data_IF_606094883392
#
_entry.id   IF_606094883392
#
_cell.length_a   1.000
_cell.length_b   1.000
_cell.length_c   1.000
_cell.angle_alpha   90.00
_cell.angle_beta   90.00
_cell.angle_gamma   90.00
#
_symmetry.space_group_name_H-M   'P 1'
#
loop_
_entity.id
_entity.type
_entity.pdbx_description
1 polymer ?
#
# COMPACT_ATOMS: atom_id res chain seq x y z
N UNK A 1 24.78 -29.57 -72.72
CA UNK A 1 25.94 -29.15 -73.23
C UNK A 1 25.72 -28.02 -72.10
N UNK A 2 26.23 -28.38 -70.82
CA UNK A 2 25.93 -27.29 -69.69
C UNK A 2 25.60 -25.86 -69.27
N UNK A 3 24.91 -25.91 -68.24
CA UNK A 3 24.46 -24.52 -66.88
C UNK A 3 25.73 -23.74 -67.17
N UNK A 4 24.96 -22.19 -67.06
CA UNK A 4 25.49 -21.39 -65.77
C UNK A 4 25.06 -20.32 -65.43
N UNK A 5 23.94 -20.99 -64.21
CA UNK A 5 22.92 -19.77 -63.51
C UNK A 5 24.32 -19.17 -62.84
N UNK A 6 23.95 -17.67 -62.93
CA UNK A 6 25.14 -16.79 -61.78
C UNK A 6 23.60 -16.68 -60.21
N UNK A 7 24.02 -17.35 -59.45
CA UNK A 7 23.33 -17.19 -58.57
C UNK A 7 24.11 -16.17 -57.70
N UNK A 8 23.32 -14.92 -57.84
CA UNK A 8 23.55 -13.90 -56.91
C UNK A 8 23.46 -14.28 -55.64
N UNK A 9 24.15 -14.60 -54.89
CA UNK A 9 23.60 -14.70 -53.39
C UNK A 9 23.33 -13.53 -52.35
N UNK A 10 22.60 -12.76 -51.99
CA UNK A 10 22.18 -11.83 -51.33
C UNK A 10 22.28 -12.47 -50.17
N UNK A 11 23.30 -11.86 -49.29
CA UNK A 11 23.73 -11.75 -48.20
C UNK A 11 22.79 -10.59 -47.43
N UNK A 12 21.46 -10.98 -46.67
CA UNK A 12 20.35 -10.16 -46.19
C UNK A 12 21.45 -10.21 -44.86
N UNK A 13 21.80 -8.93 -44.30
CA UNK A 13 22.42 -8.54 -43.22
C UNK A 13 21.23 -8.52 -41.89
N UNK A 14 20.44 -9.23 -41.55
CA UNK A 14 19.61 -9.68 -40.72
C UNK A 14 20.18 -8.67 -39.67
N UNK A 15 19.50 -7.17 -39.29
CA UNK A 15 19.89 -7.31 -38.18
C UNK A 15 18.46 -7.44 -37.02
N UNK A 16 19.07 -8.51 -36.31
CA UNK A 16 18.64 -9.03 -35.30
C UNK A 16 18.78 -7.58 -34.27
N UNK A 17 17.85 -6.95 -34.14
CA UNK A 17 17.74 -5.72 -33.20
C UNK A 17 17.39 -6.10 -31.81
N UNK A 18 18.40 -6.54 -31.12
CA UNK A 18 18.27 -6.88 -29.86
C UNK A 18 17.67 -6.00 -28.88
N UNK A 19 16.90 -5.33 -29.15
CA UNK A 19 15.58 -5.30 -27.89
C UNK A 19 16.47 -5.36 -27.08
N UNK A 20 17.78 -4.90 -25.76
CA UNK A 20 18.46 -5.23 -24.88
C UNK A 20 17.33 -4.03 -24.30
N UNK A 21 16.53 -4.63 -23.27
CA UNK A 21 15.52 -4.03 -22.23
C UNK A 21 16.34 -3.17 -21.22
N UNK A 22 16.68 -1.89 -21.76
CA UNK A 22 17.41 -1.19 -20.47
C UNK A 22 16.10 -1.28 -19.35
N UNK A 23 16.89 -0.74 -18.32
CA UNK A 23 15.39 -0.76 -17.13
C UNK A 23 15.24 0.64 -17.72
N UNK A 24 13.72 0.64 -17.25
CA UNK A 24 12.40 1.99 -17.67
C UNK A 24 12.78 2.78 -16.20
N UNK A 25 12.87 4.19 -17.08
CA UNK A 25 12.56 5.23 -15.77
C UNK A 25 11.02 4.95 -15.55
N UNK A 26 10.59 4.63 -14.61
CA UNK A 26 9.48 5.17 -14.36
C UNK A 26 8.44 5.63 -13.14
N UNK A 27 8.25 6.72 -14.38
CA UNK A 27 7.58 8.19 -13.39
C UNK A 27 6.36 8.18 -12.92
N UNK A 28 5.94 8.93 -11.81
CA UNK A 28 4.95 8.88 -11.26
C UNK A 28 4.53 10.47 -10.63
N UNK A 29 3.70 11.23 -10.61
CA UNK A 29 3.33 12.54 -9.94
C UNK A 29 1.98 12.35 -8.77
N UNK A 30 2.38 12.57 -7.42
CA UNK A 30 1.11 12.28 -6.54
C UNK A 30 1.13 13.62 -6.03
N UNK A 31 -0.13 13.90 -5.99
CA UNK A 31 -0.70 15.22 -5.23
C UNK A 31 -1.89 14.57 -3.99
N UNK A 32 -0.85 14.85 -2.78
CA UNK A 32 -1.38 14.42 -1.25
C UNK A 32 -2.74 15.74 -1.40
N UNK A 33 -4.09 15.83 -1.27
CA UNK A 33 -4.60 16.46 -0.53
C UNK A 33 -5.74 16.24 -0.27
N UNK A 34 -6.79 17.09 0.55
CA UNK A 34 -7.73 16.64 1.36
C UNK A 34 -9.25 16.60 0.21
N UNK A 35 -10.17 15.72 0.23
CA UNK A 35 -10.85 15.81 -0.32
C UNK A 35 -12.42 15.43 -0.02
N UNK A 36 -13.56 15.70 -0.17
CA UNK A 36 -14.70 15.20 0.18
C UNK A 36 -14.45 13.69 -0.27
N UNK A 37 -15.07 12.70 0.77
CA UNK A 37 -15.33 11.36 0.07
C UNK A 37 -16.40 10.59 0.54
N UNK A 38 -17.58 9.70 0.43
CA UNK A 38 -18.66 9.70 0.72
C UNK A 38 -18.67 7.94 0.37
N UNK A 39 -18.09 7.53 1.54
CA UNK A 39 -18.61 5.64 1.49
C UNK A 39 -19.92 5.18 1.88
N UNK A 40 -19.95 5.88 3.27
CA UNK A 40 -21.33 5.02 4.14
C UNK A 40 -22.50 5.55 4.07
N UNK A 41 -22.40 6.90 3.00
CA UNK A 41 -23.90 7.40 2.95
C UNK A 41 -23.39 8.89 3.70
N UNK A 42 -22.62 9.51 4.53
CA UNK A 42 -22.05 10.70 4.88
C UNK A 42 -21.03 11.01 4.43
N UNK A 43 -21.12 12.21 3.65
CA UNK A 43 -19.37 12.86 3.54
C UNK A 43 -18.46 13.40 4.52
N UNK A 44 -17.52 12.52 4.12
CA UNK A 44 -16.10 12.67 4.98
C UNK A 44 -15.02 13.72 4.59
N UNK A 45 -14.21 14.63 5.16
CA UNK A 45 -12.92 15.21 4.27
C UNK A 45 -11.77 14.22 5.04
N UNK A 46 -11.08 13.32 3.76
CA UNK A 46 -10.70 12.20 4.15
C UNK A 46 -8.94 12.99 2.85
N UNK A 47 -7.73 12.62 3.44
CA UNK A 47 -6.40 12.58 2.39
C UNK A 47 -6.86 11.49 1.29
N UNK A 48 -6.83 12.25 0.20
CA UNK A 48 -6.72 11.53 -1.24
C UNK A 48 -5.66 11.96 -2.12
N UNK A 49 -5.11 10.78 -2.78
CA UNK A 49 -4.00 11.39 -3.61
C UNK A 49 -4.59 11.39 -5.42
N UNK A 50 -4.22 12.38 -5.85
CA UNK A 50 -5.12 13.09 -7.27
C UNK A 50 -6.25 12.38 -7.25
N UNK A 51 -6.43 13.37 -5.86
CA UNK A 51 -8.34 12.93 -6.40
C UNK A 51 -9.09 11.46 -5.76
N UNK A 52 -8.55 11.09 -5.82
CA UNK A 52 -8.59 9.41 -5.55
C UNK A 52 -8.68 8.71 -4.13
N UNK A 53 -9.72 7.58 -3.88
CA UNK A 53 -9.69 7.19 -2.58
C UNK A 53 -10.38 5.62 -2.81
N UNK A 54 -9.15 4.89 -2.57
CA UNK A 54 -8.26 4.42 -2.22
C UNK A 54 -6.99 5.43 -3.04
N UNK A 55 -5.85 5.62 -2.61
CA UNK A 55 -4.72 6.16 -3.88
C UNK A 55 -4.40 5.62 -4.76
N UNK A 56 -4.25 6.15 -5.89
CA UNK A 56 -3.83 5.28 -7.65
C UNK A 56 -2.89 4.39 -7.29
N UNK A 57 -3.27 2.94 -7.94
CA UNK A 57 -2.22 2.11 -8.44
C UNK A 57 -0.93 2.04 -8.79
N UNK A 58 -0.10 2.06 -8.29
CA UNK A 58 1.28 2.48 -8.81
C UNK A 58 1.71 1.06 -9.49
N UNK A 59 1.72 0.93 -10.50
CA UNK A 59 2.64 -0.47 -11.59
C UNK A 59 4.15 -0.26 -11.23
N UNK A 60 5.02 -1.38 -11.13
CA UNK A 60 6.27 -1.05 -12.04
C UNK A 60 6.83 -2.74 -12.28
N UNK A 61 7.11 -2.34 -13.26
CA UNK A 61 8.18 -3.85 -13.16
C UNK A 61 10.15 -4.38 -12.66
N UNK A 62 10.35 -5.14 -12.21
CA UNK A 62 11.51 -5.28 -11.93
C UNK A 62 12.60 -5.01 -12.45
N UNK A 63 13.66 -4.12 -11.71
CA UNK A 63 14.40 -3.64 -12.70
C UNK A 63 13.93 -2.20 -13.17
N UNK A 64 12.72 -1.76 -13.02
CA UNK A 64 12.76 0.10 -13.22
C UNK A 64 13.29 0.74 -12.07
N UNK A 65 13.61 2.06 -12.53
CA UNK A 65 14.53 3.23 -11.65
C UNK A 65 12.83 4.09 -11.58
N UNK A 66 12.56 3.67 -10.36
CA UNK A 66 11.09 4.56 -9.80
C UNK A 66 11.31 5.83 -9.65
N UNK A 67 10.75 6.82 -10.16
CA UNK A 67 10.64 8.37 -9.68
C UNK A 67 9.63 8.97 -9.58
N UNK A 68 9.17 8.88 -8.22
CA UNK A 68 7.78 9.63 -7.77
C UNK A 68 7.87 10.52 -6.95
N UNK A 69 7.12 12.07 -7.85
CA UNK A 69 6.95 13.15 -7.36
C UNK A 69 6.08 13.17 -6.58
N UNK A 70 6.24 13.36 -5.37
CA UNK A 70 5.17 13.29 -4.47
C UNK A 70 4.91 15.06 -3.91
N UNK A 71 3.48 15.69 -4.01
CA UNK A 71 3.47 17.26 -3.65
C UNK A 71 2.46 17.34 -2.61
N UNK A 72 2.98 17.78 -1.24
CA UNK A 72 1.54 18.21 -0.51
C UNK A 72 1.30 19.24 -0.04
N UNK A 73 0.04 19.26 -0.53
CA UNK A 73 -1.61 20.32 -0.68
C UNK A 73 -1.81 19.80 0.44
N UNK A 74 -1.62 19.64 1.41
CA UNK A 74 -2.57 19.57 2.77
C UNK A 74 -1.74 21.10 3.51
N UNK A 75 -2.97 21.97 4.11
CA UNK A 75 -2.68 23.58 4.56
C UNK A 75 -1.69 23.44 5.57
N UNK A 76 -1.69 22.70 6.68
CA UNK A 76 -0.92 22.82 7.94
C UNK A 76 -0.46 21.64 8.72
N UNK A 77 -0.59 20.25 7.71
CA UNK A 77 0.03 19.24 7.91
C UNK A 77 1.26 18.43 6.79
N UNK A 78 2.77 18.66 7.35
CA UNK A 78 3.71 17.73 7.22
C UNK A 78 3.34 15.94 6.64
N UNK A 79 3.48 15.78 5.59
CA UNK A 79 3.31 14.08 5.06
C UNK A 79 4.51 13.99 4.92
N UNK A 80 4.46 12.23 4.31
CA UNK A 80 4.98 11.68 4.07
C UNK A 80 4.75 9.99 2.87
N UNK A 81 5.23 8.99 1.72
CA UNK A 81 4.73 8.00 1.58
C UNK A 81 6.03 7.16 1.90
N UNK A 82 5.56 6.07 2.59
CA UNK A 82 6.17 5.04 2.98
C UNK A 82 5.75 3.98 1.63
N UNK A 83 7.16 3.05 1.40
CA UNK A 83 6.77 1.56 0.08
C UNK A 83 7.28 0.30 1.00
N UNK A 84 5.81 0.42 1.92
CA UNK A 84 5.39 -1.18 2.60
C UNK A 84 6.09 -2.20 2.09
N UNK A 85 7.67 -2.67 2.58
CA UNK A 85 8.00 -4.35 1.85
C UNK A 85 8.72 -3.66 1.14
N UNK A 86 9.39 -2.50 0.28
CA UNK A 86 10.24 -2.61 -0.76
C UNK A 86 11.61 -2.08 0.16
N UNK A 87 12.41 -2.91 -0.63
CA UNK A 87 14.19 -2.74 -0.34
C UNK A 87 14.55 -1.21 -0.83
N UNK A 88 15.07 -0.29 -0.44
CA UNK A 88 15.22 0.54 -1.24
C UNK A 88 16.13 1.46 0.07
N UNK A 89 17.19 2.71 -0.66
CA UNK A 89 17.80 3.80 0.48
C UNK A 89 16.92 3.98 1.36
N UNK A 90 17.70 4.04 2.28
CA UNK A 90 17.08 4.76 3.97
C UNK A 90 16.59 6.17 4.14
N UNK A 91 17.00 7.02 2.96
CA UNK A 91 16.30 8.28 2.78
C UNK A 91 15.54 8.28 2.00
N UNK A 92 14.81 7.36 1.21
CA UNK A 92 13.81 7.50 -0.13
C UNK A 92 12.99 6.60 0.56
N UNK A 93 12.83 5.94 1.90
CA UNK A 93 11.99 5.34 3.14
C UNK A 93 10.47 5.95 3.52
N UNK A 94 10.75 7.14 3.46
CA UNK A 94 9.66 8.26 3.35
C UNK A 94 9.48 8.40 5.26
N UNK A 95 10.23 7.86 6.10
CA UNK A 95 9.74 7.70 7.42
C UNK A 95 10.35 9.23 7.89
N UNK A 96 9.44 10.16 8.42
CA UNK A 96 10.02 11.37 9.48
C UNK A 96 10.91 10.82 10.58
N UNK A 97 12.02 11.63 10.55
CA UNK A 97 12.84 11.18 12.03
C UNK A 97 13.99 9.91 11.75
N UNK A 98 13.80 9.42 10.40
CA UNK A 98 14.85 8.58 10.50
C UNK A 98 15.59 8.73 8.97
N UNK A 99 17.09 7.84 9.11
CA UNK A 99 17.84 8.11 7.66
C UNK A 99 17.84 9.88 7.21
N UNK A 100 17.58 10.38 7.90
CA UNK A 100 17.76 12.30 7.44
C UNK A 100 16.53 12.83 7.01
N UNK A 101 15.50 11.85 6.69
CA UNK A 101 13.90 12.48 6.16
C UNK A 101 13.73 12.91 6.92
N UNK A 102 13.05 14.32 6.66
CA UNK A 102 12.10 14.67 7.72
C UNK A 102 10.62 15.35 7.29
N UNK A 103 10.11 14.63 6.49
CA UNK A 103 9.11 14.57 5.58
C UNK A 103 8.38 15.74 5.06
N UNK A 104 7.55 15.92 4.43
CA UNK A 104 7.44 17.25 3.09
C UNK A 104 6.34 17.60 4.05
N UNK A 105 6.65 19.00 3.82
CA UNK A 105 6.42 20.34 4.51
C UNK A 105 5.16 20.89 3.70
N UNK A 106 3.75 21.81 4.45
CA UNK A 106 2.81 21.62 3.35
C UNK A 106 3.02 22.90 2.32
N UNK A 107 2.50 22.84 1.16
CA UNK A 107 2.73 23.20 -0.18
C UNK A 107 4.49 22.90 -0.86
N UNK A 108 5.15 22.07 -0.16
CA UNK A 108 6.88 21.24 -1.16
C UNK A 108 5.97 20.22 -1.39
N UNK A 109 7.05 20.06 -2.34
CA UNK A 109 7.49 18.50 -3.22
C UNK A 109 8.66 17.69 -2.37
N UNK A 110 8.79 16.67 -2.22
CA UNK A 110 9.87 15.60 -2.55
C UNK A 110 9.87 14.38 -3.51
N UNK A 111 10.78 14.03 -4.14
CA UNK A 111 10.83 13.17 -5.45
C UNK A 111 11.80 11.99 -4.50
N UNK A 112 10.88 10.80 -4.50
CA UNK A 112 11.43 9.33 -4.37
C UNK A 112 12.18 8.56 -5.53
N UNK A 113 13.38 8.69 -5.68
CA UNK A 113 13.86 7.74 -6.74
C UNK A 113 14.78 6.45 -5.56
N UNK A 114 14.56 5.48 -6.57
CA UNK A 114 15.03 4.14 -6.16
C UNK A 114 14.81 2.95 -7.09
N UNK A 115 15.73 2.52 -7.65
CA UNK A 115 15.70 0.94 -8.27
C UNK A 115 14.97 -0.14 -7.75
N UNK A 116 13.82 -0.48 -8.24
CA UNK A 116 13.05 -1.60 -7.76
C UNK A 116 13.74 -2.78 -7.97
N UNK A 117 13.50 -3.80 -7.37
CA UNK A 117 14.78 -5.11 -7.22
C UNK A 117 14.28 -6.43 -6.66
N UNK A 118 13.17 -6.34 -6.67
CA UNK A 118 12.20 -7.15 -6.28
C UNK A 118 10.77 -7.25 -7.35
N UNK A 119 10.39 -8.34 -7.04
CA UNK A 119 8.51 -8.20 -7.29
C UNK A 119 7.30 -8.86 -6.79
N UNK A 120 6.61 -8.68 -6.85
CA UNK A 120 5.34 -8.95 -5.82
C UNK A 120 4.02 -7.48 -5.68
N UNK A 121 3.25 -8.36 -5.07
CA UNK A 121 2.08 -7.23 -4.79
C UNK A 121 2.53 -6.15 -3.06
N UNK A 122 2.73 -5.30 -2.95
CA UNK A 122 3.24 -4.21 -2.28
C UNK A 122 1.93 -3.18 -2.05
N UNK A 123 2.24 -2.15 -1.16
CA UNK A 123 1.44 -1.21 -1.12
C UNK A 123 2.44 -0.01 -0.51
N UNK A 124 1.73 1.49 -0.44
CA UNK A 124 2.38 2.69 -0.02
C UNK A 124 1.16 3.31 0.67
N UNK A 125 1.53 3.99 1.67
CA UNK A 125 1.03 4.31 2.84
C UNK A 125 1.72 5.49 3.30
N UNK A 126 0.69 6.62 4.23
CA UNK A 126 0.96 7.95 5.27
C UNK A 126 2.26 7.07 6.58
N UNK A 127 3.26 7.33 6.23
CA UNK A 127 4.11 7.10 7.86
C UNK A 127 4.37 8.81 8.77
N UNK A 128 3.37 9.67 8.12
CA UNK A 128 3.29 10.87 8.93
C UNK A 128 2.34 10.75 9.76
N UNK A 129 2.09 10.71 11.37
CA UNK A 129 0.67 10.67 12.48
C UNK A 129 -0.16 9.87 11.91
N UNK A 130 -1.45 9.95 11.89
CA UNK A 130 -2.64 9.14 11.84
C UNK A 130 -3.14 9.19 10.07
N UNK A 131 -2.13 9.83 9.44
CA UNK A 131 -2.46 9.97 7.85
C UNK A 131 -3.14 9.07 7.31
N UNK A 132 -2.71 7.40 7.77
CA UNK A 132 -3.19 6.36 7.04
C UNK A 132 -4.54 6.21 7.19
N UNK A 133 -4.61 6.09 8.38
CA UNK A 133 -6.38 6.18 8.95
C UNK A 133 -7.26 7.03 8.58
N UNK A 134 -6.55 8.43 8.21
CA UNK A 134 -7.08 9.78 7.27
C UNK A 134 -7.02 9.43 5.95
N UNK A 135 -6.75 7.94 5.34
CA UNK A 135 -7.44 8.02 3.85
C UNK A 135 -5.85 7.95 3.01
N UNK A 136 -4.64 8.17 3.42
CA UNK A 136 -3.82 8.06 2.48
C UNK A 136 -2.61 6.58 2.39
N UNK A 137 -3.04 6.15 1.50
CA UNK A 137 -2.57 4.69 1.26
C UNK A 137 -3.44 4.33 0.25
N UNK A 138 -2.50 3.76 -0.84
CA UNK A 138 -2.56 2.93 -1.94
C UNK A 138 -1.64 1.78 -2.66
N UNK A 139 -2.34 0.87 -3.27
CA UNK A 139 -1.75 -0.20 -3.69
C UNK A 139 -0.16 0.09 -4.66
N UNK A 140 0.57 -1.06 -4.39
CA UNK A 140 2.00 -0.93 -5.38
C UNK A 140 1.81 -2.87 -6.07
N UNK A 141 2.06 -2.86 -7.23
CA UNK A 141 2.51 -4.06 -7.83
C UNK A 141 3.70 -3.82 -8.66
N UNK A 142 4.41 -4.67 -8.56
CA UNK A 142 5.25 -4.90 -9.01
C UNK A 142 5.48 -5.99 -9.73
N UNK A 143 5.62 -6.16 -11.10
CA UNK A 143 6.00 -6.95 -11.95
C UNK A 143 6.84 -7.98 -12.06
N UNK A 144 7.07 -8.77 -12.56
CA UNK A 144 8.23 -9.87 -12.62
C UNK A 144 9.23 -9.38 -13.98
N UNK A 145 10.21 -9.19 -14.04
CA UNK A 145 11.01 -9.02 -15.34
C UNK A 145 10.25 -9.39 -16.20
N UNK A 146 10.24 -9.02 -16.85
CA UNK A 146 10.52 -9.21 -18.58
C UNK A 146 11.13 -10.52 -18.66
N UNK A 147 9.91 -11.29 -19.60
CA UNK A 147 11.12 -13.03 -19.47
C UNK A 147 10.66 -13.81 -18.59
N UNK A 148 10.35 -13.48 -17.00
CA UNK A 148 10.27 -14.25 -16.09
C UNK A 148 9.07 -15.34 -16.69
N UNK A 149 9.34 -16.22 -16.57
CA UNK A 149 8.13 -17.46 -16.73
C UNK A 149 7.48 -17.79 -15.75
N UNK A 150 6.32 -17.37 -15.42
CA UNK A 150 4.93 -17.91 -14.52
C UNK A 150 5.07 -19.23 -14.01
N UNK A 151 5.29 -19.87 -13.17
CA UNK A 151 4.69 -21.24 -13.22
C UNK A 151 3.18 -21.56 -13.73
N UNK A 152 2.98 -22.37 -13.90
CA UNK A 152 1.19 -22.87 -14.51
C UNK A 152 0.50 -22.43 -13.40
N UNK A 153 0.64 -23.09 -12.61
CA UNK A 153 -0.23 -22.64 -11.28
C UNK A 153 -0.92 -21.15 -10.81
N UNK A 154 0.28 -20.13 -11.55
CA UNK A 154 0.59 -18.63 -11.22
C UNK A 154 0.14 -18.24 -12.41
N UNK A 155 -0.02 -18.47 -13.24
CA UNK A 155 -0.42 -18.09 -14.56
C UNK A 155 -1.85 -17.77 -15.00
N UNK A 156 -2.55 -16.53 -14.36
CA UNK A 156 -3.91 -16.21 -14.42
C UNK A 156 -4.63 -15.83 -16.21
N UNK A 157 -5.37 -15.89 -16.47
CA UNK A 157 -6.34 -14.88 -17.44
C UNK A 157 -6.48 -13.39 -17.03
N UNK A 158 -6.70 -13.12 -15.86
CA UNK A 158 -7.19 -12.15 -15.07
C UNK A 158 -6.49 -11.72 -13.89
N UNK A 159 -5.76 -11.01 -13.53
CA UNK A 159 -5.17 -10.46 -11.98
C UNK A 159 -6.33 -9.32 -11.43
N UNK A 160 -6.19 -8.83 -10.47
CA UNK A 160 -6.78 -8.15 -9.84
C UNK A 160 -6.30 -7.62 -8.44
N UNK A 161 -6.08 -6.30 -7.68
CA UNK A 161 -5.56 -5.79 -6.53
C UNK A 161 -6.97 -5.69 -5.32
N UNK A 162 -6.85 -6.17 -4.90
CA UNK A 162 -7.55 -5.97 -3.31
C UNK A 162 -7.15 -5.19 -2.33
N UNK A 163 -7.80 -4.09 -2.01
CA UNK A 163 -6.97 -3.80 -0.76
C UNK A 163 -7.88 -3.51 0.41
N UNK A 164 -7.57 -4.20 1.57
CA UNK A 164 -8.46 -4.34 2.40
C UNK A 164 -7.99 -3.23 3.33
N UNK A 165 -8.99 -2.10 3.42
CA UNK A 165 -9.22 -1.00 4.76
C UNK A 165 -10.21 -1.24 5.73
N UNK A 166 -9.68 -0.73 6.66
CA UNK A 166 -11.41 -0.25 7.46
C UNK A 166 -11.38 0.88 7.56
N UNK A 167 -12.61 1.42 7.83
CA UNK A 167 -13.54 2.99 7.78
C UNK A 167 -13.77 3.61 9.23
N UNK A 168 -13.19 4.58 9.56
CA UNK A 168 -13.81 4.99 10.78
C UNK A 168 -14.41 7.22 10.57
N UNK A 169 -14.91 7.12 11.52
CA UNK A 169 -15.68 8.44 10.91
C UNK A 169 -14.75 9.60 11.07
N UNK A 170 -14.50 9.07 12.62
CA UNK A 170 -13.34 9.90 13.53
C UNK A 170 -11.56 10.03 12.67
N UNK A 171 -11.19 10.88 12.98
CA UNK A 171 -9.33 11.14 12.17
C UNK A 171 -8.76 10.23 12.93
N UNK A 172 -7.30 10.42 12.47
CA UNK A 172 -6.70 8.84 13.04
C UNK A 172 -6.22 9.70 14.40
N UNK A 173 -6.03 11.46 13.93
CA UNK A 173 -5.40 12.10 15.13
C UNK A 173 -6.59 11.98 16.89
N UNK A 174 -7.54 11.53 15.97
CA UNK A 174 -8.96 11.48 17.51
C UNK A 174 -8.91 10.17 17.74
N UNK A 175 -8.83 9.34 16.83
CA UNK A 175 -8.86 7.66 17.59
C UNK A 175 -7.30 7.57 18.24
N UNK A 176 -6.14 8.20 18.20
CA UNK A 176 -4.68 8.19 18.80
C UNK A 176 -5.16 8.65 20.07
N UNK A 177 -5.77 9.72 20.08
CA UNK A 177 -6.15 10.72 20.99
C UNK A 177 -6.97 10.01 22.25
N UNK A 178 -7.89 9.54 21.89
CA UNK A 178 -9.43 8.33 22.63
C UNK A 178 -8.56 7.52 22.99
N UNK A 179 -7.85 6.22 21.93
CA UNK A 179 -6.62 5.81 22.88
C UNK A 179 -5.09 5.79 23.74
N UNK A 180 -5.26 6.91 23.64
CA UNK A 180 -4.46 7.30 24.88
C UNK A 180 -4.54 7.71 26.13
N UNK A 181 -6.47 7.55 26.18
CA UNK A 181 -7.30 8.08 26.97
C UNK A 181 -7.31 6.52 27.88
N UNK A 182 -7.56 5.55 26.75
CA UNK A 182 -8.17 4.42 27.58
C UNK A 182 -7.85 3.54 26.34
N UNK A 183 -7.27 2.26 26.64
CA UNK A 183 -6.99 1.17 25.69
C UNK A 183 -8.27 0.64 25.46
N UNK A 184 -9.38 1.06 25.92
CA UNK A 184 -10.72 0.21 26.25
C UNK A 184 -11.53 1.27 25.52
N UNK A 185 -11.17 2.46 24.87
CA UNK A 185 -11.99 3.86 24.58
C UNK A 185 -13.04 3.33 23.33
N UNK A 186 -12.93 2.37 22.65
CA UNK A 186 -13.64 1.52 21.76
C UNK A 186 -14.66 0.48 21.47
N UNK A 187 -14.14 0.23 23.02
CA UNK A 187 -14.72 -1.28 23.13
C UNK A 187 -15.90 -1.35 23.99
N UNK A 188 -17.13 -1.18 23.21
CA UNK A 188 -18.56 -1.19 23.50
C UNK A 188 -18.97 -1.94 23.92
N UNK A 189 -18.45 -3.22 23.21
CA UNK A 189 -19.14 -4.71 23.22
C UNK A 189 -18.88 -5.69 25.01
N UNK A 190 -18.86 -5.14 25.89
CA UNK A 190 -18.67 -5.53 27.17
C UNK A 190 -19.19 -6.39 27.32
N UNK A 191 -19.60 -7.76 27.84
CA UNK A 191 -20.54 -8.90 28.61
C UNK A 191 -21.08 -8.14 29.51
N UNK A 192 -22.40 -8.79 28.95
CA UNK A 192 -23.66 -8.14 30.32
C UNK A 192 -23.56 -9.57 30.92
N UNK A 193 -24.55 -8.91 32.58
CA UNK A 193 -24.69 -10.52 33.35
C UNK A 193 -25.54 -11.31 32.76
N UNK A 194 -26.46 -10.79 31.98
CA UNK A 194 -27.44 -11.35 30.93
C UNK A 194 -26.56 -12.84 30.01
N UNK A 195 -25.48 -12.03 29.33
CA UNK A 195 -24.73 -12.97 28.50
C UNK A 195 -23.67 -13.53 29.20
N UNK A 196 -23.36 -13.90 30.57
CA UNK A 196 -22.87 -14.58 31.15
C UNK A 196 -24.08 -15.61 31.52
N UNK A 197 -24.89 -15.42 31.91
CA UNK A 197 -26.26 -16.30 32.40
C UNK A 197 -26.77 -17.04 31.10
N UNK A 198 -26.83 -16.47 29.96
CA UNK A 198 -26.83 -17.33 28.57
C UNK A 198 -25.30 -18.34 28.14
N UNK A 199 -24.71 -17.80 28.48
CA UNK A 199 -23.09 -18.95 28.91
C UNK A 199 -23.15 -19.66 29.47
N UNK A 200 -23.42 -19.89 30.62
CA UNK A 200 -23.62 -20.74 31.72
C UNK A 200 -24.74 -21.58 31.48
N UNK A 201 -25.69 -21.27 31.01
CA UNK A 201 -26.82 -22.12 30.22
C UNK A 201 -25.90 -22.71 29.35
N UNK A 202 -25.52 -22.00 28.09
CA UNK A 202 -25.43 -23.15 26.89
C UNK A 202 -24.22 -23.87 27.09
N UNK A 203 -23.25 -23.52 27.77
CA UNK A 203 -21.98 -24.17 27.95
C UNK A 203 -21.52 -24.67 29.72
N UNK A 204 -22.00 -24.40 30.01
CA UNK A 204 -21.98 -24.66 31.67
C UNK A 204 -21.00 -23.81 32.56
N UNK A 205 -21.24 -23.73 33.82
CA UNK A 205 -20.44 -22.76 34.91
C UNK A 205 -19.08 -23.28 34.74
N UNK A 206 -18.49 -24.45 34.84
CA UNK A 206 -17.06 -24.14 34.59
C UNK A 206 -16.38 -24.10 33.26
N UNK A 207 -16.87 -24.18 31.59
CA UNK A 207 -16.54 -23.78 30.91
C UNK A 207 -16.22 -21.74 30.87
N UNK A 208 -17.78 -21.33 31.18
CA UNK A 208 -18.02 -20.15 30.89
C UNK A 208 -16.90 -19.40 32.09
N UNK A 209 -16.24 -20.27 33.32
CA UNK A 209 -15.34 -19.17 34.50
C UNK A 209 -14.03 -19.74 33.63
N UNK A 210 -13.79 -20.80 32.60
CA UNK A 210 -12.81 -20.88 32.36
C UNK A 210 -12.37 -19.92 31.12
N UNK A 211 -13.44 -19.82 30.57
CA UNK A 211 -13.16 -18.82 29.38
C UNK A 211 -13.24 -17.45 29.93
N UNK A 212 -13.88 -16.82 30.67
CA UNK A 212 -13.68 -15.36 31.29
C UNK A 212 -12.68 -15.12 31.94
N UNK A 213 -12.17 -16.27 32.73
CA UNK A 213 -10.63 -16.36 33.44
C UNK A 213 -9.92 -15.85 32.22
N UNK A 214 -9.42 -16.82 31.06
CA UNK A 214 -8.60 -16.11 29.87
C UNK A 214 -8.67 -15.04 29.59
N UNK A 215 -9.71 -14.47 29.08
CA UNK A 215 -10.04 -13.68 28.71
C UNK A 215 -9.59 -12.03 29.24
N UNK A 216 -9.90 -12.37 31.04
CA UNK A 216 -9.54 -11.44 31.83
C UNK A 216 -8.36 -11.16 31.74
N UNK A 217 -7.21 -12.66 31.39
CA UNK A 217 -5.70 -12.69 31.59
C UNK A 217 -5.36 -11.67 30.29
N UNK A 218 -5.57 -11.75 29.27
CA UNK A 218 -5.92 -10.88 28.06
C UNK A 218 -5.91 -9.63 28.18
N UNK A 219 -6.48 -8.98 29.02
CA UNK A 219 -7.05 -7.97 29.15
C UNK A 219 -7.79 -7.67 27.93
N UNK A 220 -8.64 -8.24 27.51
CA UNK A 220 -9.88 -8.21 26.59
C UNK A 220 -11.20 -8.03 27.32
N UNK A 221 -11.36 -6.82 28.07
CA UNK A 221 -12.65 -6.68 28.30
C UNK A 221 -13.80 -6.43 27.59
#
# INVERSE_FOLDING_TARGET
>A
MLLKISQSLCLGFGLISSSALFAAVKEYHLVIDESPINLTGKTFKRITVNGKFPAPLLEFEEGDDAVIHVQNNLNNQDTSLHWHGLLLPGLMDGVPGFNGFQGIKPKQSFTYRFKVRQNGTYWYHAHSKGQEQDGLYGALVIRPKAQTLLPPHEQTERDYVVMLSDFHEQSGQQIQNNLKKSAEYYQNQRETLGDVLQQVKRDGLKATWSDRKMWNQMRML
#
